data_IF_518205961920
#
_entry.id   IF_518205961920
#
_cell.length_a   1.000
_cell.length_b   1.000
_cell.length_c   1.000
_cell.angle_alpha   90.00
_cell.angle_beta   90.00
_cell.angle_gamma   90.00
#
_symmetry.space_group_name_H-M   'P 1'
#
loop_
_entity.id
_entity.type
_entity.pdbx_description
1 polymer ?
#
# COMPACT_ATOMS: atom_id res chain seq x y z
N UNK A 1 25.28 -13.92 -6.58
CA UNK A 1 25.35 -12.47 -5.78
C UNK A 1 24.07 -12.63 -5.13
N UNK A 2 24.60 -12.11 -3.70
CA UNK A 2 23.54 -12.39 -2.49
C UNK A 2 23.52 -10.92 -2.80
N UNK A 3 21.65 -11.17 -2.83
CA UNK A 3 20.58 -9.92 -3.07
C UNK A 3 20.68 -9.96 -1.47
N UNK A 4 21.14 -8.29 -1.02
CA UNK A 4 20.94 -8.42 0.00
C UNK A 4 19.70 -7.19 -0.08
N UNK A 5 18.83 -7.91 0.69
CA UNK A 5 17.29 -7.84 0.60
C UNK A 5 17.16 -6.36 1.35
N UNK A 6 16.27 -5.29 1.18
CA UNK A 6 16.53 -4.15 1.66
C UNK A 6 15.70 -4.68 2.99
N UNK A 7 16.31 -3.77 4.42
CA UNK A 7 16.12 -4.09 5.59
C UNK A 7 14.70 -3.34 5.81
N UNK A 8 13.49 -4.53 6.11
CA UNK A 8 12.14 -3.32 6.18
C UNK A 8 11.37 -3.86 7.71
N UNK A 9 10.57 -2.80 7.74
CA UNK A 9 9.84 -2.97 8.61
C UNK A 9 8.27 -3.05 7.95
N UNK A 10 7.14 -4.41 8.76
CA UNK A 10 6.47 -4.49 8.06
C UNK A 10 5.26 -4.30 9.84
N UNK A 11 4.10 -4.01 8.90
CA UNK A 11 2.78 -3.84 10.11
C UNK A 11 3.20 -2.22 10.81
N UNK A 12 3.98 -1.46 10.04
CA UNK A 12 4.04 -0.46 11.16
C UNK A 12 2.67 0.28 12.00
N UNK A 13 1.86 0.19 11.15
CA UNK A 13 0.67 0.50 11.34
C UNK A 13 -0.75 -0.96 10.67
N UNK A 14 -1.04 -1.24 11.70
CA UNK A 14 -2.16 -2.35 11.03
C UNK A 14 -3.70 -1.91 11.25
N UNK A 15 -4.07 -1.82 10.31
CA UNK A 15 -5.64 -2.14 10.50
C UNK A 15 -6.55 -3.35 10.81
N UNK A 16 -7.15 -2.88 12.37
CA UNK A 16 -7.95 -3.86 13.26
C UNK A 16 -9.22 -4.39 12.52
N UNK A 17 -9.72 -4.09 11.70
CA UNK A 17 -11.63 -4.44 11.63
C UNK A 17 -11.47 -5.46 9.87
N UNK A 18 -12.62 -6.31 10.49
CA UNK A 18 -13.61 -6.75 9.83
C UNK A 18 -13.55 -6.83 8.11
N UNK A 19 -12.08 -7.64 7.70
CA UNK A 19 -12.12 -7.76 6.05
C UNK A 19 -13.15 -8.73 5.04
N UNK A 20 -13.50 -8.59 4.44
CA UNK A 20 -14.03 -9.64 4.13
C UNK A 20 -13.32 -9.70 2.85
N UNK A 21 -13.15 -11.46 2.98
CA UNK A 21 -11.77 -12.00 2.09
C UNK A 21 -12.23 -11.78 0.56
N UNK A 22 -13.42 -11.33 0.30
CA UNK A 22 -13.82 -10.86 -1.19
C UNK A 22 -13.73 -9.31 -1.45
N UNK A 23 -13.20 -8.53 -0.47
CA UNK A 23 -13.06 -7.31 -0.85
C UNK A 23 -12.13 -6.89 -1.62
N UNK A 24 -11.50 -6.11 -1.95
CA UNK A 24 -10.20 -5.36 -2.85
C UNK A 24 -9.03 -4.77 -1.80
N UNK A 25 -8.37 -5.21 -1.44
CA UNK A 25 -7.17 -4.18 -1.02
C UNK A 25 -6.51 -3.20 -2.03
N UNK A 26 -6.57 -1.91 -1.63
CA UNK A 26 -5.82 -1.21 -2.54
C UNK A 26 -4.12 -0.82 -2.20
N UNK A 27 -3.78 -1.41 -2.98
CA UNK A 27 -1.99 -1.36 -2.58
C UNK A 27 -1.03 0.13 -3.72
N UNK A 28 -0.24 0.33 -2.46
CA UNK A 28 0.07 1.60 -2.84
C UNK A 28 1.51 1.78 -2.65
N UNK A 29 2.66 2.15 -3.34
CA UNK A 29 3.58 1.98 -3.52
C UNK A 29 4.09 3.76 -3.71
N UNK A 30 4.71 3.91 -2.48
CA UNK A 30 4.91 5.44 -2.05
C UNK A 30 6.29 5.73 -1.02
N UNK A 31 6.94 7.13 -2.03
CA UNK A 31 7.97 7.55 -1.30
C UNK A 31 7.54 8.33 0.15
N UNK A 32 8.40 8.42 0.87
CA UNK A 32 8.26 9.03 2.29
C UNK A 32 7.50 10.12 2.92
N UNK A 33 7.92 11.02 1.94
CA UNK A 33 7.23 12.31 1.63
C UNK A 33 6.28 12.62 1.01
N UNK A 34 5.33 11.71 0.64
CA UNK A 34 3.85 11.92 0.03
C UNK A 34 2.98 11.18 0.65
N UNK A 35 3.27 10.35 1.98
CA UNK A 35 2.63 9.23 2.73
C UNK A 35 1.35 9.68 3.29
N UNK A 36 1.22 11.15 3.67
CA UNK A 36 0.40 11.60 4.25
C UNK A 36 -0.84 11.97 2.95
N UNK A 37 -0.46 12.88 2.95
CA UNK A 37 -1.47 12.77 1.15
C UNK A 37 -1.92 12.49 0.67
N UNK A 38 -1.29 10.85 0.40
CA UNK A 38 -1.74 9.68 -0.41
C UNK A 38 -2.50 9.05 0.35
N UNK A 39 -2.87 8.63 1.79
CA UNK A 39 -3.71 8.06 2.67
C UNK A 39 -4.72 9.07 2.75
N UNK A 40 -4.79 10.47 2.76
CA UNK A 40 -5.96 10.98 2.56
C UNK A 40 -6.67 11.16 1.21
N UNK A 41 -5.70 11.03 0.64
CA UNK A 41 -6.62 10.79 -0.82
C UNK A 41 -7.36 9.14 -0.96
N UNK A 42 -6.75 8.27 -0.17
CA UNK A 42 -7.86 6.83 -0.03
C UNK A 42 -8.76 6.98 0.64
N UNK A 43 -9.33 8.13 1.04
CA UNK A 43 -10.18 7.86 2.17
C UNK A 43 -12.08 7.68 1.70
N UNK A 44 -11.95 7.54 0.25
CA UNK A 44 -13.04 7.48 -0.45
C UNK A 44 -12.83 5.76 -0.90
N UNK A 45 -11.89 5.13 -0.76
CA UNK A 45 -11.76 3.87 -0.92
C UNK A 45 -12.43 2.87 0.23
N UNK A 46 -13.38 2.47 -0.13
CA UNK A 46 -14.50 1.77 0.83
C UNK A 46 -13.37 0.47 1.46
N UNK A 47 -12.74 -0.56 0.61
CA UNK A 47 -11.81 -1.06 0.96
C UNK A 47 -10.61 -1.11 1.79
N UNK A 48 -9.85 -2.02 2.38
CA UNK A 48 -8.58 -2.08 2.95
C UNK A 48 -7.51 -1.57 2.36
N UNK A 49 -6.87 -0.99 3.03
CA UNK A 49 -5.76 0.13 2.18
C UNK A 49 -4.07 -0.28 2.77
N UNK A 50 -3.41 -0.71 1.85
CA UNK A 50 -1.96 -0.97 1.83
C UNK A 50 -0.77 -0.04 1.36
N UNK A 51 0.02 0.71 2.24
CA UNK A 51 0.97 1.25 1.72
C UNK A 51 2.10 0.42 2.01
N UNK A 52 3.04 0.46 0.51
CA UNK A 52 4.70 0.52 1.03
C UNK A 52 5.23 1.18 0.70
N UNK A 53 6.13 1.65 1.77
CA UNK A 53 7.04 2.86 1.63
C UNK A 53 8.36 2.96 1.77
N UNK A 54 9.36 3.69 0.66
CA UNK A 54 10.60 3.30 0.73
C UNK A 54 11.20 5.17 1.18
N UNK A 55 12.04 5.00 1.90
CA UNK A 55 12.83 6.32 2.11
C UNK A 55 13.88 5.54 3.57
N UNK A 56 14.20 6.83 4.51
CA UNK A 56 15.60 6.94 5.17
C UNK A 56 14.92 6.86 6.67
N UNK A 57 15.20 6.40 7.63
CA UNK A 57 15.18 6.66 9.10
C UNK A 57 14.70 7.73 9.43
N UNK A 58 15.30 8.90 8.72
CA UNK A 58 14.81 9.98 9.43
C UNK A 58 13.19 10.70 8.61
N UNK A 59 13.44 10.46 7.15
CA UNK A 59 11.83 10.39 6.33
C UNK A 59 10.55 10.17 7.22
N UNK A 60 11.09 8.33 8.03
CA UNK A 60 10.47 7.55 8.50
C UNK A 60 9.40 8.03 9.65
N UNK A 61 10.37 8.89 11.22
CA UNK A 61 10.24 9.54 12.13
C UNK A 61 9.30 11.11 11.68
N UNK A 62 9.89 11.77 10.77
CA UNK A 62 8.86 12.57 10.14
C UNK A 62 7.59 12.09 9.64
N UNK A 63 7.64 10.95 8.83
CA UNK A 63 6.01 10.33 8.21
C UNK A 63 5.15 9.79 9.60
N UNK A 64 6.35 9.15 10.59
CA UNK A 64 5.19 8.64 11.51
C UNK A 64 4.44 9.74 12.32
N UNK A 65 5.28 11.10 13.04
CA UNK A 65 4.52 12.16 13.06
C UNK A 65 3.44 12.70 12.25
N UNK A 66 3.28 12.83 11.43
CA UNK A 66 2.36 13.16 10.15
C UNK A 66 1.14 12.49 10.65
N UNK A 67 1.47 10.84 10.64
CA UNK A 67 0.35 9.76 10.52
C UNK A 67 -0.84 10.08 11.32
N UNK A 68 -0.41 10.68 12.48
CA UNK A 68 -1.02 10.46 13.53
C UNK A 68 -2.62 11.20 13.59
N UNK A 69 -2.16 12.24 12.66
CA UNK A 69 -3.58 12.52 12.40
C UNK A 69 -4.37 12.22 11.03
N UNK A 70 -4.22 10.87 10.73
CA UNK A 70 -4.43 10.46 9.53
C UNK A 70 -6.28 10.13 9.62
N UNK A 71 -6.61 10.26 8.43
CA UNK A 71 -8.71 10.40 9.03
C UNK A 71 -9.10 9.00 8.27
N UNK A 72 -7.73 7.85 8.21
CA UNK A 72 -8.83 6.18 8.04
C UNK A 72 -7.35 5.45 8.26
N UNK A 73 -7.70 4.52 9.05
CA UNK A 73 -6.96 3.31 8.79
C UNK A 73 -6.30 2.71 7.63
N UNK A 74 -5.00 2.17 8.05
CA UNK A 74 -4.48 1.32 6.56
C UNK A 74 -3.20 0.45 7.51
N UNK A 75 -2.70 -0.34 6.61
CA UNK A 75 -1.34 -1.28 6.93
C UNK A 75 -0.48 -0.41 5.93
N UNK A 76 0.54 -0.54 6.93
CA UNK A 76 2.00 0.41 6.40
C UNK A 76 2.90 -0.21 7.35
N UNK A 77 3.89 -0.80 5.24
CA UNK A 77 5.55 -1.08 5.35
C UNK A 77 6.16 -0.58 5.03
N UNK A 78 7.43 -0.44 5.64
CA UNK A 78 8.86 0.63 5.57
C UNK A 78 9.90 -0.43 5.60
N UNK A 79 10.00 -0.16 3.91
CA UNK A 79 11.31 -0.34 2.97
C UNK A 79 12.26 1.16 3.11
N UNK A 80 13.79 0.32 3.98
CA UNK A 80 14.88 1.46 3.84
C UNK A 80 15.86 1.50 2.82
N UNK A 81 15.60 3.12 3.08
CA UNK A 81 16.54 3.56 1.58
C UNK A 81 17.74 3.02 1.79
N UNK A 82 19.18 2.31 1.31
CA UNK A 82 20.48 1.73 1.78
C UNK A 82 21.13 3.17 1.57
N UNK A 83 22.18 3.62 2.33
CA UNK A 83 23.36 4.35 2.57
C UNK A 83 23.82 4.67 1.13
N UNK A 84 24.10 3.16 0.48
CA UNK A 84 24.54 3.48 -1.08
C UNK A 84 23.71 3.48 -1.88
N UNK A 85 24.37 3.90 -3.12
CA UNK A 85 23.37 4.24 -4.19
C UNK A 85 22.57 2.87 -4.71
N UNK A 86 21.49 2.92 -4.64
CA UNK A 86 20.26 1.69 -4.95
C UNK A 86 19.39 2.49 -5.80
N UNK A 87 18.78 1.56 -6.74
CA UNK A 87 17.39 1.30 -7.43
C UNK A 87 16.54 1.27 -6.74
N UNK A 88 15.62 2.37 -7.15
CA UNK A 88 14.05 2.06 -6.10
C UNK A 88 13.75 0.36 -6.01
N UNK A 89 13.10 -0.19 -4.78
CA UNK A 89 12.80 -1.49 -5.31
C UNK A 89 11.71 -1.91 -5.29
N UNK A 90 11.26 -1.50 -6.58
CA UNK A 90 9.42 -1.33 -7.29
C UNK A 90 9.13 -2.82 -6.74
N UNK A 91 9.62 -4.33 -7.10
CA UNK A 91 9.10 -5.65 -7.43
C UNK A 91 9.09 -6.03 -6.12
N UNK A 92 10.22 -5.60 -4.83
CA UNK A 92 10.09 -6.03 -3.43
C UNK A 92 9.02 -5.24 -2.86
N UNK A 93 8.73 -4.03 -2.79
CA UNK A 93 7.79 -3.28 -2.33
C UNK A 93 6.56 -4.07 -2.48
N UNK A 94 6.30 -4.36 -3.99
CA UNK A 94 4.70 -4.45 -4.82
C UNK A 94 4.78 -6.29 -4.16
N UNK A 95 5.67 -7.04 -3.82
CA UNK A 95 5.96 -8.18 -3.47
C UNK A 95 5.49 -8.44 -1.67
N UNK A 96 5.89 -7.44 -0.80
CA UNK A 96 5.57 -7.26 0.32
C UNK A 96 4.08 -6.63 0.68
N UNK A 97 3.88 -5.43 -0.16
CA UNK A 97 2.14 -5.33 0.13
C UNK A 97 1.18 -6.78 -0.32
N UNK A 98 1.63 -7.81 -1.66
CA UNK A 98 0.82 -8.27 -2.05
C UNK A 98 0.58 -10.07 -0.90
N UNK A 99 1.82 -10.01 -0.46
CA UNK A 99 2.12 -11.06 0.31
C UNK A 99 1.54 -10.63 1.61
N UNK A 100 1.25 -9.27 2.29
CA UNK A 100 0.58 -8.75 3.30
C UNK A 100 -1.04 -8.59 3.04
N UNK A 101 -1.35 -8.36 1.96
CA UNK A 101 -2.87 -8.35 1.48
C UNK A 101 -3.59 -9.47 2.85
N UNK A 102 -4.94 -8.71 2.94
CA UNK A 102 -5.68 -9.66 3.94
C UNK A 102 -6.76 -10.41 3.04
N UNK A 103 -6.54 -9.44 1.78
CA UNK A 103 -8.02 -9.28 0.98
C UNK A 103 -7.70 -10.59 -0.30
N UNK A 104 -8.40 -11.58 -1.24
CA UNK A 104 -8.05 -12.37 -2.37
C UNK A 104 -7.54 -11.60 -3.28
N UNK A 105 -7.94 -10.81 -3.42
CA UNK A 105 -7.87 -9.41 -4.37
C UNK A 105 -7.36 -8.30 -3.78
N UNK A 106 -6.10 -7.70 -4.75
CA UNK A 106 -5.72 -6.57 -4.81
C UNK A 106 -5.71 -5.78 -6.13
N UNK A 107 -5.69 -4.28 -5.57
CA UNK A 107 -5.70 -3.25 -7.05
C UNK A 107 -4.53 -2.74 -6.81
N UNK A 108 -3.41 -2.45 -7.51
CA UNK A 108 -2.37 -2.43 -7.35
C UNK A 108 -2.15 -0.97 -8.22
N UNK A 109 -1.60 0.40 -7.61
CA UNK A 109 -1.54 1.64 -8.56
C UNK A 109 -0.37 1.76 -8.45
N UNK A 110 0.15 1.71 -9.80
CA UNK A 110 1.28 1.95 -10.46
C UNK A 110 2.25 3.31 -10.15
N UNK A 111 1.20 4.19 -10.02
CA UNK A 111 1.53 5.50 -10.34
C UNK A 111 0.05 6.64 -9.86
N UNK A 112 0.62 7.75 -8.55
CA UNK A 112 -0.14 7.90 -7.80
C UNK A 112 -0.90 8.93 -8.20
N UNK A 113 -0.79 9.92 -9.27
CA UNK A 113 -0.68 11.22 -9.92
C UNK A 113 -2.15 10.50 -10.95
N UNK A 114 -2.32 9.51 -11.13
CA UNK A 114 -3.29 9.09 -12.49
C UNK A 114 -4.91 8.41 -11.57
N UNK A 115 -4.76 8.54 -10.58
CA UNK A 115 -6.21 7.88 -10.52
C UNK A 115 -6.84 8.71 -9.01
N UNK A 116 -8.01 9.07 -9.22
CA UNK A 116 -9.15 9.07 -7.86
C UNK A 116 -9.36 7.88 -7.04
N UNK A 117 -9.26 7.39 -6.22
CA UNK A 117 -9.60 6.08 -5.11
C UNK A 117 -10.86 6.26 -4.79
N UNK A 118 -12.33 6.45 -5.94
CA UNK A 118 -13.28 6.87 -5.68
C UNK A 118 -13.97 4.97 -5.24
N UNK A 119 -15.27 4.87 -4.78
CA UNK A 119 -16.24 3.77 -4.74
C UNK A 119 -16.78 3.53 -5.96
N UNK A 120 -16.39 4.57 -7.20
CA UNK A 120 -16.52 3.91 -8.41
C UNK A 120 -16.12 2.50 -9.32
N UNK A 121 -14.40 3.47 -8.79
CA UNK A 121 -13.70 2.68 -9.32
C UNK A 121 -13.19 1.05 -8.26
N UNK A 122 -13.57 1.55 -7.11
CA UNK A 122 -13.34 -0.29 -6.28
C UNK A 122 -14.67 -0.90 -6.93
N UNK A 123 -15.98 -0.30 -7.37
CA UNK A 123 -16.90 -1.23 -7.59
C UNK A 123 -16.71 -1.90 -9.04
N UNK A 124 -16.18 -0.97 -9.86
CA UNK A 124 -15.73 -1.34 -10.98
C UNK A 124 -15.01 -2.99 -11.01
N UNK A 125 -13.81 -2.73 -10.08
CA UNK A 125 -12.83 -3.49 -9.85
C UNK A 125 -13.26 -4.70 -9.20
N UNK A 126 -14.37 -4.70 -8.09
CA UNK A 126 -14.79 -6.10 -7.48
C UNK A 126 -15.96 -6.89 -9.06
N UNK A 127 -16.61 -5.68 -9.62
CA UNK A 127 -17.69 -6.72 -10.84
C UNK A 127 -16.35 -7.56 -12.25
N UNK A 128 -15.15 -7.13 -11.83
CA UNK A 128 -14.06 -7.58 -12.73
C UNK A 128 -13.47 -8.34 -12.37
N UNK A 129 -13.09 -8.77 -10.68
CA UNK A 129 -12.56 -9.81 -10.55
C UNK A 129 -13.78 -11.36 -10.34
N UNK A 130 -15.20 -10.41 -9.86
CA UNK A 130 -16.11 -11.78 -10.59
C UNK A 130 -16.30 -12.36 -11.00
N UNK A 131 -16.62 -11.42 -12.71
CA UNK A 131 -16.72 -12.02 -13.76
C UNK A 131 -15.36 -13.04 -14.00
N UNK A 132 -14.03 -12.97 -14.06
CA UNK A 132 -12.84 -13.41 -13.98
C UNK A 132 -12.90 -14.62 -13.34
N UNK A 133 -13.45 -15.08 -11.88
CA UNK A 133 -13.66 -16.25 -11.05
C UNK A 133 -14.85 -16.82 -11.65
N UNK A 134 -15.97 -16.93 -12.69
CA UNK A 134 -16.60 -17.48 -12.81
C UNK A 134 -16.55 -18.35 -14.36
N UNK A 135 -15.66 -17.33 -14.60
CA UNK A 135 -15.06 -18.12 -16.44
C UNK A 135 -13.92 -19.13 -16.39
N UNK A 136 -13.57 -19.92 -14.86
CA UNK A 136 -12.85 -20.25 -14.81
C UNK A 136 -13.54 -21.74 -14.10
#
# INVERSE_FOLDING_TARGET
>A
QTFDAPRTLLYMTRQETSETLDDITLLLQVPADKVFETVESTVLWPGPVTLTVYGTEDERLAMLAELKGASRSFTLHYVYKPEKPSSYPMDYMRKIGVDSAKTNNVFLVDKLDELEYTKGVHSSALVRTTLNAQNK
#
